data_IF_239641723742
#
_entry.id   IF_239641723742
#
_cell.length_a   1.000
_cell.length_b   1.000
_cell.length_c   1.000
_cell.angle_alpha   90.00
_cell.angle_beta   90.00
_cell.angle_gamma   90.00
#
_symmetry.space_group_name_H-M   'P 1'
#
loop_
_entity.id
_entity.type
_entity.pdbx_description
1 polymer ?
#
# COMPACT_ATOMS: atom_id res chain seq x y z
N UNK A 1 2.66 0.57 -9.17
CA UNK A 1 3.44 -0.28 -8.33
C UNK A 1 2.56 -1.42 -8.23
N UNK A 2 2.08 -2.07 -8.84
CA UNK A 2 1.34 -3.45 -9.31
C UNK A 2 1.11 -4.08 -10.81
N UNK A 3 1.85 -3.92 -11.82
CA UNK A 3 2.64 -4.61 -12.76
C UNK A 3 3.01 -6.43 -11.74
N UNK A 4 3.70 -5.89 -10.95
CA UNK A 4 3.78 -7.20 -10.36
C UNK A 4 3.57 -8.35 -9.68
N UNK A 5 2.90 -8.64 -9.47
CA UNK A 5 1.84 -9.56 -8.72
C UNK A 5 1.26 -10.92 -9.77
N UNK A 6 1.59 -10.60 -11.30
CA UNK A 6 1.46 -11.33 -11.89
C UNK A 6 2.07 -11.84 -12.45
N UNK A 7 2.90 -10.95 -12.88
CA UNK A 7 4.12 -11.33 -13.56
C UNK A 7 5.31 -12.32 -12.50
N UNK A 8 5.03 -12.08 -11.42
CA UNK A 8 5.59 -12.44 -9.97
C UNK A 8 4.87 -14.06 -10.45
N UNK A 9 3.76 -14.27 -10.62
CA UNK A 9 3.19 -15.58 -10.42
C UNK A 9 3.52 -16.46 -11.83
N UNK A 10 3.48 -15.57 -13.01
CA UNK A 10 4.21 -16.10 -13.91
C UNK A 10 5.73 -16.43 -14.04
N UNK A 11 6.58 -15.61 -13.41
CA UNK A 11 8.01 -15.75 -13.17
C UNK A 11 8.19 -16.79 -12.09
N UNK A 12 7.59 -16.79 -10.96
CA UNK A 12 7.64 -18.04 -9.78
C UNK A 12 7.54 -19.00 -10.59
N UNK A 13 6.19 -19.61 -11.43
CA UNK A 13 6.13 -20.64 -11.96
C UNK A 13 7.45 -20.88 -12.81
N UNK A 14 7.88 -19.93 -13.75
CA UNK A 14 9.32 -20.37 -14.35
C UNK A 14 10.57 -20.56 -14.11
N UNK A 15 10.71 -20.24 -12.39
CA UNK A 15 12.07 -20.57 -11.72
C UNK A 15 11.29 -22.09 -10.84
N UNK A 16 9.98 -22.31 -10.42
CA UNK A 16 10.02 -23.19 -10.26
C UNK A 16 10.24 -24.75 -11.39
N UNK A 17 9.73 -23.95 -12.48
CA UNK A 17 9.68 -24.99 -13.85
C UNK A 17 11.46 -25.38 -14.39
N UNK A 18 12.11 -24.43 -13.84
CA UNK A 18 13.94 -24.26 -14.16
C UNK A 18 14.43 -25.43 -12.91
N UNK A 19 13.30 -25.16 -11.46
CA UNK A 19 14.67 -25.95 -10.80
C UNK A 19 13.47 -27.69 -10.88
N UNK A 20 12.62 -27.85 -11.65
CA UNK A 20 12.26 -29.03 -12.14
C UNK A 20 11.32 -29.47 -10.95
N UNK A 21 10.78 -28.77 -10.88
CA UNK A 21 9.57 -28.71 -9.70
C UNK A 21 8.05 -29.06 -10.57
N UNK A 22 7.28 -30.09 -9.80
CA UNK A 22 6.00 -30.10 -10.93
C UNK A 22 5.03 -29.61 -10.24
N UNK A 23 4.59 -28.50 -10.13
CA UNK A 23 2.98 -27.86 -9.55
C UNK A 23 2.03 -28.48 -9.68
N UNK A 24 1.31 -29.10 -8.97
CA UNK A 24 -0.03 -29.31 -8.61
C UNK A 24 -0.91 -28.44 -7.52
N UNK A 25 -2.28 -28.09 -8.79
CA UNK A 25 -3.09 -27.63 -7.66
C UNK A 25 -4.00 -28.95 -6.77
N UNK A 26 -3.85 -29.10 -5.77
CA UNK A 26 -4.65 -30.14 -4.99
C UNK A 26 -6.05 -29.76 -4.71
N UNK A 27 -6.60 -28.63 -5.57
CA UNK A 27 -7.79 -28.24 -5.09
C UNK A 27 -8.27 -27.72 -6.38
N UNK A 28 -9.32 -28.15 -7.57
CA UNK A 28 -9.25 -27.14 -8.31
C UNK A 28 -9.10 -27.93 -10.06
N UNK A 29 -9.48 -27.35 -11.11
CA UNK A 29 -8.41 -27.71 -12.21
C UNK A 29 -7.34 -28.14 -11.90
N UNK A 30 -7.00 -29.33 -12.19
CA UNK A 30 -5.82 -29.87 -12.26
C UNK A 30 -5.12 -29.46 -13.38
N UNK A 31 -3.25 -28.89 -13.41
CA UNK A 31 -3.03 -29.28 -14.82
C UNK A 31 -1.49 -29.21 -14.16
N UNK A 32 -0.50 -29.88 -15.50
CA UNK A 32 0.74 -30.21 -15.40
C UNK A 32 1.75 -29.13 -15.93
N UNK A 33 2.67 -28.32 -15.10
CA UNK A 33 3.32 -27.12 -16.01
C UNK A 33 4.08 -27.53 -16.94
N UNK A 34 4.69 -29.15 -17.06
CA UNK A 34 5.44 -29.90 -17.61
C UNK A 34 5.19 -30.28 -19.19
N UNK A 35 3.46 -29.69 -19.41
CA UNK A 35 2.78 -30.44 -20.96
C UNK A 35 2.67 -29.27 -21.28
N UNK A 36 2.85 -29.08 -22.77
CA UNK A 36 2.02 -28.19 -23.73
C UNK A 36 0.75 -27.19 -23.32
N UNK A 37 -0.08 -28.85 -23.22
CA UNK A 37 -1.34 -28.39 -22.31
C UNK A 37 -1.52 -27.57 -21.06
N UNK A 38 -0.65 -27.65 -20.10
CA UNK A 38 -1.02 -27.02 -18.80
C UNK A 38 -0.20 -26.04 -19.11
N UNK A 39 0.68 -25.92 -19.84
CA UNK A 39 1.19 -23.77 -20.22
C UNK A 39 0.36 -23.48 -20.64
N UNK A 40 -0.28 -24.13 -21.77
CA UNK A 40 -1.14 -23.27 -22.60
C UNK A 40 -2.64 -22.70 -21.74
N UNK A 41 -2.83 -23.56 -20.69
CA UNK A 41 -4.07 -24.12 -19.15
C UNK A 41 -3.35 -22.20 -18.45
N UNK A 42 -2.17 -22.82 -18.00
CA UNK A 42 -1.50 -21.68 -17.44
C UNK A 42 -1.44 -19.84 -17.76
N UNK A 43 -1.48 -20.22 -19.02
CA UNK A 43 -1.52 -18.18 -20.25
C UNK A 43 -2.35 -17.83 -19.88
N UNK A 44 -3.80 -18.62 -19.97
CA UNK A 44 -5.17 -18.39 -20.68
C UNK A 44 -5.42 -17.92 -18.92
N UNK A 45 -5.25 -18.59 -17.61
CA UNK A 45 -5.44 -18.21 -16.37
C UNK A 45 -4.58 -16.98 -15.71
N UNK A 46 -3.64 -16.75 -16.27
CA UNK A 46 -2.82 -15.35 -16.32
C UNK A 46 -3.28 -14.28 -16.80
N UNK A 47 -4.27 -14.89 -17.82
CA UNK A 47 -4.77 -13.78 -18.57
C UNK A 47 -6.09 -13.39 -18.22
N UNK A 48 -6.65 -14.31 -17.72
CA UNK A 48 -8.07 -13.93 -16.83
C UNK A 48 -7.68 -13.25 -15.63
N UNK A 49 -6.90 -13.61 -14.74
CA UNK A 49 -6.30 -12.84 -13.44
C UNK A 49 -5.89 -11.61 -13.98
N UNK A 50 -5.57 -11.21 -15.10
CA UNK A 50 -5.49 -9.93 -15.76
C UNK A 50 -6.58 -8.79 -15.96
N UNK A 51 -7.10 -9.99 -16.45
CA UNK A 51 -8.70 -9.41 -16.84
C UNK A 51 -9.88 -8.61 -15.24
N UNK A 52 -9.13 -9.41 -14.62
CA UNK A 52 -10.17 -9.59 -13.43
C UNK A 52 -9.68 -8.40 -12.61
N UNK A 53 -8.31 -8.08 -12.66
CA UNK A 53 -7.81 -7.07 -11.88
C UNK A 53 -7.89 -5.48 -12.64
N UNK A 54 -7.89 -4.93 -14.36
CA UNK A 54 -8.22 -4.53 -15.12
C UNK A 54 -9.79 -4.18 -14.66
N UNK A 55 -10.65 -5.24 -14.52
CA UNK A 55 -12.18 -4.48 -14.36
C UNK A 55 -12.31 -3.89 -12.71
N UNK A 56 -11.64 -4.62 -11.83
CA UNK A 56 -11.58 -4.14 -10.60
C UNK A 56 -11.04 -2.31 -10.21
N UNK A 57 -10.04 -2.50 -11.14
CA UNK A 57 -9.32 -1.05 -11.15
C UNK A 57 -10.03 -0.05 -12.17
N UNK A 58 -10.66 -0.36 -13.14
CA UNK A 58 -11.58 0.43 -13.79
C UNK A 58 -13.11 0.93 -12.68
N UNK A 59 -13.85 -0.11 -12.01
CA UNK A 59 -14.80 0.21 -11.13
C UNK A 59 -14.04 0.96 -10.04
N UNK A 60 -12.98 0.67 -9.92
CA UNK A 60 -12.45 1.96 -7.84
C UNK A 60 -12.60 2.60 -8.97
N UNK A 61 -11.68 3.38 -9.98
CA UNK A 61 -11.31 4.43 -10.62
C UNK A 61 -12.89 5.25 -10.73
N UNK A 62 -13.83 4.45 -11.19
CA UNK A 62 -14.97 4.67 -11.23
C UNK A 62 -15.99 5.24 -10.25
N UNK A 63 -15.75 4.59 -9.14
CA UNK A 63 -16.77 4.92 -7.68
C UNK A 63 -15.21 6.32 -6.96
N UNK A 64 -13.78 6.04 -7.26
CA UNK A 64 -13.31 7.46 -7.23
C UNK A 64 -14.18 8.82 -7.90
N UNK A 65 -13.83 8.64 -9.02
CA UNK A 65 -14.88 10.04 -9.77
C UNK A 65 -15.61 10.38 -9.37
N UNK A 66 -16.81 9.57 -8.98
CA UNK A 66 -18.21 9.29 -8.56
C UNK A 66 -18.27 10.35 -7.25
N UNK A 67 -17.36 9.80 -6.60
CA UNK A 67 -16.48 10.15 -4.99
C UNK A 67 -16.49 11.95 -5.14
N UNK A 68 -15.78 11.97 -6.07
CA UNK A 68 -15.00 13.27 -6.61
C UNK A 68 -16.21 14.25 -6.93
N UNK A 69 -17.03 14.33 -8.08
CA UNK A 69 -18.05 14.60 -8.52
C UNK A 69 -19.26 15.38 -7.20
N UNK A 70 -19.68 13.93 -6.32
CA UNK A 70 -20.24 14.39 -5.02
C UNK A 70 -19.31 15.36 -4.10
N UNK A 71 -18.33 16.01 -4.43
CA UNK A 71 -17.48 16.80 -3.69
C UNK A 71 -16.61 15.97 -2.57
N UNK A 72 -16.80 14.95 -2.61
CA UNK A 72 -15.90 14.06 -0.71
C UNK A 72 -14.67 14.48 -1.57
N UNK A 73 -14.01 15.28 -0.18
CA UNK A 73 -12.15 14.99 -0.02
C UNK A 73 -11.77 13.49 0.03
N UNK A 74 -10.86 13.28 -1.12
CA UNK A 74 -10.90 11.63 -0.97
C UNK A 74 -8.87 12.09 -0.46
N UNK A 75 -8.83 11.17 0.24
CA UNK A 75 -7.31 10.91 0.85
C UNK A 75 -7.00 11.74 2.26
N UNK A 76 -5.93 11.79 2.83
CA UNK A 76 -5.60 12.37 4.22
C UNK A 76 -6.24 14.30 4.09
N UNK A 77 -6.98 14.52 4.91
CA UNK A 77 -7.21 15.76 4.87
C UNK A 77 -6.40 16.28 5.76
N UNK A 78 -6.16 18.05 5.13
CA UNK A 78 -5.02 19.21 6.27
C UNK A 78 -5.46 18.94 7.20
N UNK A 79 -4.48 18.75 8.32
CA UNK A 79 -4.46 18.69 9.81
C UNK A 79 -4.51 17.44 10.45
N UNK A 80 -5.13 16.44 9.63
CA UNK A 80 -5.77 15.35 10.15
C UNK A 80 -4.47 14.29 10.15
N UNK A 81 -3.48 14.29 11.47
CA UNK A 81 -2.17 13.38 11.51
C UNK A 81 -2.42 12.39 12.54
N UNK A 82 -3.12 11.44 12.53
CA UNK A 82 -3.55 10.35 13.91
C UNK A 82 -2.56 10.26 15.20
N UNK A 83 -1.06 9.87 14.26
CA UNK A 83 -0.05 9.24 15.30
C UNK A 83 0.63 10.53 15.29
N UNK A 84 0.66 11.48 14.65
CA UNK A 84 1.56 13.28 15.50
C UNK A 84 0.47 13.71 16.10
N UNK A 85 -1.14 13.65 15.85
CA UNK A 85 -1.84 14.53 17.11
C UNK A 85 -1.92 14.25 18.07
N UNK A 86 -1.94 12.46 18.60
CA UNK A 86 -1.64 12.21 20.02
C UNK A 86 -0.92 12.17 20.54
N UNK A 87 0.65 12.59 19.97
CA UNK A 87 2.16 13.10 20.66
C UNK A 87 1.82 14.52 20.85
N UNK A 88 1.15 15.35 20.35
CA UNK A 88 1.13 16.37 20.45
C UNK A 88 1.00 17.35 21.90
N UNK A 89 0.62 16.57 22.71
CA UNK A 89 0.82 17.31 24.03
C UNK A 89 2.39 17.12 24.33
N UNK A 90 2.53 15.72 24.36
CA UNK A 90 4.07 15.36 24.82
C UNK A 90 4.96 15.97 24.53
N UNK A 91 5.27 16.84 22.43
CA UNK A 91 6.11 17.91 22.33
C UNK A 91 5.39 18.84 22.63
N UNK A 92 4.83 19.21 23.17
CA UNK A 92 4.39 21.00 23.76
C UNK A 92 4.83 20.69 25.24
N UNK A 93 4.99 19.65 25.71
CA UNK A 93 5.50 19.49 27.08
C UNK A 93 7.09 19.73 26.97
N UNK A 94 7.68 18.82 25.99
CA UNK A 94 9.15 18.72 25.80
C UNK A 94 9.38 19.88 25.60
N UNK A 95 8.93 20.60 24.99
CA UNK A 95 9.52 21.99 24.49
C UNK A 95 9.35 22.78 25.16
N UNK A 96 8.39 23.17 26.44
CA UNK A 96 8.24 23.57 27.16
C UNK A 96 9.46 23.47 28.52
N UNK A 97 10.01 22.23 28.52
CA UNK A 97 10.76 21.71 29.30
C UNK A 97 12.55 22.15 28.68
N UNK A 98 12.32 22.89 27.21
CA UNK A 98 13.66 23.29 26.82
C UNK A 98 14.48 22.16 25.85
N UNK A 99 14.01 21.66 25.73
CA UNK A 99 14.57 20.11 24.86
C UNK A 99 14.58 20.61 23.43
N UNK A 100 15.45 20.34 22.54
CA UNK A 100 15.74 20.37 21.54
C UNK A 100 14.87 19.70 20.37
N UNK A 101 14.62 20.46 19.35
CA UNK A 101 13.59 19.78 18.32
C UNK A 101 14.08 18.64 17.84
N UNK A 102 15.32 18.62 17.46
CA UNK A 102 15.94 17.07 17.28
C UNK A 102 16.15 15.85 18.05
N UNK A 103 15.84 16.12 19.45
CA UNK A 103 16.30 15.29 20.42
C UNK A 103 14.95 14.69 20.61
N UNK A 104 13.56 15.80 20.74
CA UNK A 104 12.31 15.35 20.98
C UNK A 104 11.61 14.29 19.27
N UNK A 105 12.36 14.68 18.70
CA UNK A 105 11.77 14.02 17.25
C UNK A 105 12.36 12.60 16.99
N UNK A 106 13.64 12.32 17.78
CA UNK A 106 14.74 10.81 18.40
C UNK A 106 13.87 10.19 19.15
N UNK A 107 12.58 10.85 20.18
CA UNK A 107 12.58 9.88 21.86
C UNK A 107 10.93 9.78 21.53
N UNK A 108 10.64 10.37 20.16
CA UNK A 108 8.51 10.25 20.34
C UNK A 108 8.84 9.53 19.20
N UNK A 109 9.93 8.95 18.12
CA UNK A 109 9.95 8.27 17.08
C UNK A 109 9.32 9.01 15.94
N UNK A 110 9.61 10.35 15.47
CA UNK A 110 8.66 11.54 14.80
C UNK A 110 9.53 12.45 13.66
N UNK A 111 9.20 12.31 12.57
CA UNK A 111 10.58 13.37 11.90
C UNK A 111 10.19 14.25 12.29
N UNK A 112 11.46 15.23 12.58
CA UNK A 112 11.88 16.82 13.17
C UNK A 112 10.63 18.05 12.36
N UNK A 113 10.01 17.59 10.96
CA UNK A 113 9.38 18.20 10.22
C UNK A 113 7.78 18.19 11.10
N UNK A 114 7.21 16.84 11.42
CA UNK A 114 6.17 16.54 12.49
C UNK A 114 6.18 17.34 13.81
N UNK A 115 7.53 17.77 14.25
CA UNK A 115 7.62 18.28 15.61
C UNK A 115 7.38 19.87 15.28
N UNK A 116 7.94 20.27 13.91
CA UNK A 116 8.05 21.75 13.84
C UNK A 116 6.49 22.06 13.49
N UNK A 117 5.52 21.41 12.65
CA UNK A 117 4.47 21.29 12.15
C UNK A 117 3.40 21.28 13.49
N UNK A 118 3.34 20.44 14.48
CA UNK A 118 3.00 20.70 15.74
C UNK A 118 3.18 21.96 16.52
N UNK A 119 4.25 22.02 16.68
CA UNK A 119 4.40 24.09 17.07
C UNK A 119 3.98 24.98 16.71
N UNK A 120 3.88 24.86 15.08
CA UNK A 120 3.75 25.74 14.15
C UNK A 120 2.23 25.89 14.88
N UNK A 121 1.70 25.11 14.36
CA UNK A 121 -0.14 24.80 14.85
C UNK A 121 -0.63 25.34 16.45
N UNK A 122 -0.13 24.96 16.95
CA UNK A 122 0.58 25.52 18.50
C UNK A 122 0.15 26.80 18.36
N UNK A 123 1.18 27.57 17.85
CA UNK A 123 0.92 28.47 18.09
C UNK A 123 0.17 29.40 17.07
N UNK A 124 -0.23 29.14 16.15
CA UNK A 124 -1.23 29.42 15.45
C UNK A 124 -2.80 29.20 16.00
N UNK A 125 -2.95 28.35 16.65
CA UNK A 125 -4.45 28.49 17.88
C UNK A 125 -4.48 28.77 18.87
N UNK A 126 -3.18 29.41 19.57
CA UNK A 126 -2.55 30.27 20.17
C UNK A 126 -3.23 31.72 19.84
#
# INVERSE_FOLDING_TARGET
MDTDLCNTARETLEQLAGWKVSVVAMIGITFELNTPHGRMMATMLAGIAQFERDLLSERVKSGLAAARARGKKLGRQPGQRPKSDKLSPHVIQAVADGRSYCWIARDLGISKNTVTEIMKRHRQAQ
#
